data_IF_659779703788
#
_entry.id   IF_659779703788
#
_cell.length_a   1.000
_cell.length_b   1.000
_cell.length_c   1.000
_cell.angle_alpha   90.00
_cell.angle_beta   90.00
_cell.angle_gamma   90.00
#
_symmetry.space_group_name_H-M   'P 1'
#
loop_
_entity.id
_entity.type
_entity.pdbx_description
1 polymer ?
#
# COMPACT_ATOMS: atom_id res chain seq x y z
N UNK A 1 17.25 1.13 7.82
CA UNK A 1 16.43 1.03 6.65
C UNK A 1 16.69 0.10 6.14
N UNK A 2 16.20 -1.14 5.59
CA UNK A 2 16.25 -2.09 4.52
C UNK A 2 15.57 -1.72 3.68
N UNK A 3 16.34 -1.30 2.67
CA UNK A 3 15.35 -0.78 1.15
C UNK A 3 15.54 -2.32 0.22
N UNK A 4 14.83 -2.38 -0.88
CA UNK A 4 14.48 -2.77 -2.25
C UNK A 4 15.85 -2.86 -2.99
N UNK A 5 17.14 -3.79 -3.18
CA UNK A 5 18.37 -3.68 -3.45
C UNK A 5 18.05 -3.62 -4.93
N UNK A 6 16.89 -4.03 -5.93
CA UNK A 6 17.04 -3.60 -7.15
C UNK A 6 15.37 -3.61 -7.33
N UNK A 7 15.40 -3.24 -8.71
CA UNK A 7 13.77 -3.34 -9.30
C UNK A 7 14.00 -4.41 -9.57
N UNK A 8 12.72 -5.70 -9.68
CA UNK A 8 12.41 -7.21 -10.39
C UNK A 8 12.55 -8.04 -9.41
N UNK A 9 12.23 -9.57 -9.70
CA UNK A 9 12.41 -10.48 -8.46
C UNK A 9 13.81 -10.42 -8.10
N UNK A 10 14.18 -10.50 -6.50
CA UNK A 10 14.28 -11.63 -6.24
C UNK A 10 14.12 -11.80 -4.65
N UNK A 11 14.71 -13.45 -4.27
CA UNK A 11 14.05 -13.98 -2.93
C UNK A 11 13.52 -13.22 -2.17
N UNK A 12 13.89 -12.03 -1.45
CA UNK A 12 13.65 -11.44 -0.48
C UNK A 12 12.91 -9.90 -0.52
N UNK A 13 12.86 -9.72 -1.87
CA UNK A 13 11.93 -8.71 -2.70
C UNK A 13 10.82 -8.03 -1.83
N UNK A 14 9.87 -8.62 -1.49
CA UNK A 14 8.67 -8.73 -0.99
C UNK A 14 8.96 -8.14 0.58
N UNK A 15 9.88 -9.11 1.31
CA UNK A 15 10.53 -8.29 2.91
C UNK A 15 11.40 -7.36 2.56
N UNK A 16 11.99 -7.31 1.72
CA UNK A 16 12.72 -5.80 2.10
C UNK A 16 11.60 -4.90 1.97
N UNK A 17 10.61 -4.90 0.88
CA UNK A 17 9.70 -3.93 0.89
C UNK A 17 9.06 -3.44 1.75
N UNK A 18 8.42 -4.24 2.62
CA UNK A 18 7.77 -4.45 4.01
C UNK A 18 8.43 -4.04 4.83
N UNK A 19 10.02 -4.31 5.40
CA UNK A 19 10.73 -3.52 6.08
C UNK A 19 10.89 -2.20 5.79
N UNK A 20 10.78 -1.78 4.14
CA UNK A 20 11.01 -0.63 3.92
C UNK A 20 10.01 0.46 4.74
N UNK A 21 8.77 -0.32 4.48
CA UNK A 21 7.32 0.34 4.51
C UNK A 21 6.63 0.01 6.46
N UNK A 22 7.55 -0.69 6.87
CA UNK A 22 6.83 -0.78 8.33
C UNK A 22 6.96 0.10 9.28
N UNK A 23 8.27 1.27 8.91
CA UNK A 23 8.05 2.48 10.13
C UNK A 23 7.13 3.79 10.03
N UNK A 24 6.79 3.34 8.24
CA UNK A 24 5.58 4.73 8.36
C UNK A 24 4.45 3.85 8.75
N UNK A 25 4.14 2.67 8.33
CA UNK A 25 3.06 1.16 9.02
C UNK A 25 2.94 2.25 10.16
N UNK A 26 3.81 1.95 11.00
CA UNK A 26 3.65 1.84 12.40
C UNK A 26 3.19 3.55 13.14
N UNK A 27 3.92 4.27 12.42
CA UNK A 27 3.43 6.30 12.58
C UNK A 27 2.33 6.83 12.07
N UNK A 28 1.56 5.59 11.39
CA UNK A 28 0.00 5.64 11.12
C UNK A 28 -0.74 5.42 12.39
N UNK A 29 -0.23 3.84 13.02
CA UNK A 29 -1.66 3.68 13.66
C UNK A 29 -1.08 4.35 15.04
N UNK A 30 0.02 4.09 15.32
CA UNK A 30 0.31 5.17 16.34
C UNK A 30 -0.06 6.30 16.61
N UNK A 31 -0.46 7.39 15.44
CA UNK A 31 -1.24 9.09 15.46
C UNK A 31 -2.39 8.31 15.48
N UNK A 32 -3.01 6.93 14.72
CA UNK A 32 -4.53 7.07 15.43
C UNK A 32 -4.77 6.63 16.64
N UNK A 33 -3.60 5.87 17.51
CA UNK A 33 -4.04 5.66 18.56
C UNK A 33 -4.19 7.03 19.69
N UNK A 34 -3.10 7.52 19.15
CA UNK A 34 -3.18 9.04 19.93
C UNK A 34 -4.45 9.89 19.51
N UNK A 35 -5.29 9.63 18.70
CA UNK A 35 -6.59 10.09 18.39
C UNK A 35 -7.70 9.38 19.04
N UNK A 36 -7.45 8.21 19.70
CA UNK A 36 -8.14 7.44 20.63
C UNK A 36 -8.57 6.41 20.20
N UNK A 37 -8.07 5.62 18.82
CA UNK A 37 -8.96 4.72 17.57
C UNK A 37 -8.20 3.77 18.77
N UNK A 38 -8.80 1.95 18.91
CA UNK A 38 -7.96 0.96 19.01
C UNK A 38 -7.20 0.96 18.21
N UNK A 39 -5.86 -0.08 18.46
CA UNK A 39 -4.86 -0.75 17.04
C UNK A 39 -5.41 -1.15 16.08
N UNK A 40 -6.39 -2.44 16.30
CA UNK A 40 -7.18 -2.96 15.59
C UNK A 40 -8.16 -2.28 14.24
N UNK A 41 -8.71 -1.31 15.09
CA UNK A 41 -9.47 -0.48 14.21
C UNK A 41 -8.72 0.65 13.26
N UNK A 42 -7.03 0.61 13.28
CA UNK A 42 -6.37 1.93 12.76
C UNK A 42 -5.70 0.42 11.58
N UNK A 43 -5.27 -1.21 11.78
CA UNK A 43 -5.14 -1.84 11.31
C UNK A 43 -6.42 -2.27 9.82
N UNK A 44 -7.60 -2.49 10.57
CA UNK A 44 -9.04 -2.72 9.68
C UNK A 44 -9.17 -1.72 8.85
N UNK A 45 -8.87 0.01 9.05
CA UNK A 45 -9.19 1.19 8.22
C UNK A 45 -8.28 1.15 7.12
N UNK A 46 -6.74 1.16 7.52
CA UNK A 46 -5.46 0.75 6.64
C UNK A 46 -5.47 -0.41 5.27
N UNK A 47 -6.30 -1.59 5.86
CA UNK A 47 -6.19 -2.67 4.58
C UNK A 47 -7.20 -2.14 4.25
N UNK A 48 -8.84 -1.22 4.51
CA UNK A 48 -9.63 -0.73 3.66
C UNK A 48 -9.60 0.01 2.62
N UNK A 49 -8.36 0.73 3.27
CA UNK A 49 -7.97 2.25 2.76
C UNK A 49 -7.08 1.51 0.93
N UNK A 50 -5.92 0.41 1.21
CA UNK A 50 -5.25 -0.45 0.23
C UNK A 50 -6.22 -1.24 -0.65
N UNK A 51 -7.48 -1.36 -0.06
CA UNK A 51 -8.42 -2.18 -1.08
C UNK A 51 -8.98 -1.45 -2.18
N UNK A 52 -9.48 -0.25 -1.45
CA UNK A 52 -9.87 0.97 -2.14
C UNK A 52 -8.97 1.61 -3.35
N UNK A 53 -7.73 1.59 -2.90
CA UNK A 53 -6.90 2.41 -3.86
C UNK A 53 -6.55 1.29 -4.75
N UNK A 54 -6.17 0.13 -4.77
CA UNK A 54 -5.77 -0.91 -5.90
C UNK A 54 -6.91 -0.76 -6.57
N UNK A 55 -7.85 -1.25 -5.76
CA UNK A 55 -9.38 -1.27 -7.13
C UNK A 55 -9.69 -0.09 -7.99
N UNK A 56 -9.29 1.58 -7.21
CA UNK A 56 -9.53 2.50 -8.03
C UNK A 56 -8.20 2.58 -9.08
N UNK A 57 -6.62 2.44 -8.88
CA UNK A 57 -5.62 2.26 -9.95
C UNK A 57 -6.44 1.07 -11.35
N UNK A 58 -6.80 -0.06 -10.57
CA UNK A 58 -7.13 -0.96 -11.92
C UNK A 58 -8.21 -0.49 -12.66
N UNK A 59 -9.28 -0.15 -12.27
CA UNK A 59 -10.43 0.65 -13.04
C UNK A 59 -9.91 2.07 -13.82
N UNK A 60 -8.62 2.68 -12.67
CA UNK A 60 -7.85 3.60 -14.14
C UNK A 60 -7.51 3.05 -15.70
N UNK A 61 -6.73 2.60 -14.99
CA UNK A 61 -5.74 0.98 -15.77
C UNK A 61 -6.79 0.85 -17.23
N UNK A 62 -7.90 0.17 -16.68
CA UNK A 62 -8.79 -0.55 -17.49
C UNK A 62 -9.36 1.05 -18.31
N UNK A 63 -10.05 2.35 -18.13
CA UNK A 63 -10.23 3.54 -18.77
C UNK A 63 -8.92 3.87 -19.96
N UNK A 64 -7.78 3.50 -19.45
CA UNK A 64 -7.01 3.91 -20.19
C UNK A 64 -6.69 3.46 -21.30
N UNK A 65 -6.58 1.94 -20.77
CA UNK A 65 -6.32 0.72 -22.40
C UNK A 65 -7.66 0.80 -23.27
N UNK A 66 -8.99 0.97 -22.72
CA UNK A 66 -10.13 1.61 -23.22
C UNK A 66 -9.65 2.27 -24.24
N UNK A 67 -9.25 3.87 -23.88
CA UNK A 67 -8.90 4.88 -24.62
C UNK A 67 -7.90 4.83 -25.84
N UNK A 68 -6.83 3.88 -25.69
CA UNK A 68 -5.88 3.51 -26.43
C UNK A 68 -6.61 2.41 -27.52
N UNK A 69 -7.86 2.09 -26.88
CA UNK A 69 -8.29 0.79 -28.32
C UNK A 69 -8.82 1.63 -29.78
N UNK A 70 -9.45 3.10 -29.12
CA UNK A 70 -9.98 3.97 -29.79
C UNK A 70 -9.23 4.80 -30.35
N UNK A 71 -8.00 4.74 -30.59
CA UNK A 71 -6.95 5.49 -31.52
C UNK A 71 -6.62 4.32 -32.30
#
# INVERSE_FOLDING_TARGET
>A
MTEPKRLGPYPDRDLDCQEAMECGLLALVDQAEAAGWLRTEAYAALIELIDNHELGDEARDQVFKAIDTLR
#
